data_IF_539366766429
#
_entry.id   IF_539366766429
#
_cell.length_a   1.000
_cell.length_b   1.000
_cell.length_c   1.000
_cell.angle_alpha   90.00
_cell.angle_beta   90.00
_cell.angle_gamma   90.00
#
_symmetry.space_group_name_H-M   'P 1'
#
loop_
_entity.id
_entity.type
_entity.pdbx_description
1 polymer ?
#
# COMPACT_ATOMS: atom_id res chain seq x y z
N UNK A 1 5.14 17.44 10.18
CA UNK A 1 5.09 16.28 8.79
C UNK A 1 4.58 15.35 9.66
N UNK A 2 3.77 14.81 8.37
CA UNK A 2 3.48 12.81 8.71
C UNK A 2 3.22 12.10 8.43
N UNK A 3 2.65 10.31 8.40
CA UNK A 3 2.73 9.31 7.36
C UNK A 3 1.41 8.99 7.22
N UNK A 4 1.30 8.83 6.28
CA UNK A 4 0.25 8.45 5.74
C UNK A 4 0.39 6.90 5.76
N UNK A 5 -0.83 6.17 6.87
CA UNK A 5 -0.31 4.89 6.37
C UNK A 5 -1.77 4.07 5.76
N UNK A 6 -1.88 3.03 4.72
CA UNK A 6 -3.44 2.38 4.19
C UNK A 6 -3.00 1.23 4.10
N UNK A 7 -3.90 0.40 4.72
CA UNK A 7 -4.33 -1.04 4.50
C UNK A 7 -5.40 -1.51 3.46
N UNK A 8 -4.93 -2.07 2.44
CA UNK A 8 -6.08 -3.18 1.58
C UNK A 8 -5.81 -4.28 1.84
N UNK A 9 -7.32 -4.45 1.78
CA UNK A 9 -7.88 -6.24 2.20
C UNK A 9 -7.66 -6.76 0.95
N UNK A 10 -7.33 -6.46 -0.21
CA UNK A 10 -7.04 -6.64 -2.11
C UNK A 10 -6.16 -5.87 -2.88
N UNK A 11 -5.28 -6.00 -3.95
CA UNK A 11 -5.06 -5.05 -5.05
C UNK A 11 -5.89 -4.16 -5.41
N UNK A 12 -5.79 -2.79 -4.83
CA UNK A 12 -6.80 -1.61 -5.73
C UNK A 12 -6.02 -0.94 -7.09
N UNK A 13 -5.77 -1.35 -7.96
CA UNK A 13 -4.68 -0.27 -9.06
C UNK A 13 -5.41 0.85 -9.16
N UNK A 14 -6.24 1.33 -8.79
CA UNK A 14 -6.85 2.33 -9.26
C UNK A 14 -6.60 3.23 -7.62
N UNK A 15 -6.82 2.78 -6.60
CA UNK A 15 -6.32 3.27 -5.37
C UNK A 15 -4.39 3.69 -5.48
N UNK A 16 -3.81 2.85 -5.84
CA UNK A 16 -2.65 2.56 -6.06
C UNK A 16 -2.05 3.91 -7.03
N UNK A 17 -3.03 4.20 -8.24
CA UNK A 17 -2.16 4.86 -9.18
C UNK A 17 -2.64 6.57 -8.85
N UNK A 18 -4.00 6.57 -8.09
CA UNK A 18 -4.10 8.13 -7.55
C UNK A 18 -3.19 8.02 -6.13
N UNK A 19 -2.63 7.40 -5.56
CA UNK A 19 -1.78 7.76 -4.15
C UNK A 19 0.10 8.23 -5.16
N UNK A 20 0.08 7.64 -5.95
CA UNK A 20 1.06 8.01 -6.66
C UNK A 20 0.92 9.65 -7.87
N UNK A 21 0.26 9.59 -7.95
CA UNK A 21 -0.30 11.10 -8.66
C UNK A 21 -0.77 12.03 -7.72
N UNK A 22 -0.65 12.04 -6.22
CA UNK A 22 0.08 13.22 -5.21
C UNK A 22 0.91 13.80 -5.18
N UNK A 23 2.08 12.85 -5.80
CA UNK A 23 3.64 13.11 -5.52
C UNK A 23 4.13 13.03 -3.92
N UNK A 24 3.64 12.43 -3.51
CA UNK A 24 4.25 11.79 -2.00
C UNK A 24 5.08 11.00 -2.43
N UNK A 25 6.19 10.65 -1.55
CA UNK A 25 6.56 9.46 -1.74
C UNK A 25 6.23 8.59 -0.92
N UNK A 26 5.93 7.32 -2.39
CA UNK A 26 5.19 6.29 -1.76
C UNK A 26 5.89 4.99 -1.71
N UNK A 27 6.13 3.95 -0.77
CA UNK A 27 6.67 2.99 -0.62
C UNK A 27 4.95 1.51 -0.33
N UNK A 28 4.83 0.90 -1.14
CA UNK A 28 4.15 -0.22 -1.17
C UNK A 28 4.57 -1.70 -0.72
N UNK A 29 4.04 -2.79 -0.12
CA UNK A 29 4.02 -3.97 0.58
C UNK A 29 3.27 -4.51 -0.01
N UNK A 30 3.35 -5.79 -0.81
CA UNK A 30 2.60 -6.64 -0.79
C UNK A 30 2.60 -7.94 -0.06
N UNK A 31 1.86 -8.23 1.07
CA UNK A 31 1.54 -8.81 1.99
C UNK A 31 0.81 -10.35 1.68
N UNK A 32 1.00 -11.39 2.63
CA UNK A 32 0.21 -12.31 2.39
C UNK A 32 -1.10 -12.66 4.00
N UNK A 33 -1.92 -12.74 3.75
CA UNK A 33 -3.01 -12.76 5.01
C UNK A 33 -2.18 -14.63 5.88
N UNK A 34 -1.18 -15.06 5.78
CA UNK A 34 -0.55 -16.36 6.37
C UNK A 34 1.13 -16.38 6.10
N UNK A 35 1.50 -17.19 6.80
CA UNK A 35 3.00 -17.83 6.55
C UNK A 35 2.88 -18.18 5.55
N UNK A 36 3.96 -18.63 4.47
CA UNK A 36 4.61 -19.92 3.89
C UNK A 36 3.97 -19.27 2.62
N UNK A 37 3.71 -17.57 1.89
CA UNK A 37 3.06 -16.93 1.26
C UNK A 37 1.46 -17.82 0.65
N UNK A 38 0.92 -17.78 1.51
CA UNK A 38 -0.69 -18.07 2.04
C UNK A 38 -1.68 -17.44 2.16
N UNK A 39 -3.07 -17.68 1.60
CA UNK A 39 -3.96 -16.41 2.26
C UNK A 39 -4.00 -15.81 1.24
N UNK A 40 -4.97 -14.64 1.55
CA UNK A 40 -5.81 -13.64 0.76
C UNK A 40 -4.16 -12.53 0.28
N UNK A 41 -3.92 -12.20 -0.88
CA UNK A 41 -3.17 -11.21 -1.33
C UNK A 41 -4.12 -9.63 -0.34
N UNK A 42 -2.72 -9.18 0.35
CA UNK A 42 -3.16 -7.61 0.80
C UNK A 42 -2.01 -6.37 0.55
N UNK A 43 -2.23 -5.47 0.68
CA UNK A 43 -1.34 -4.11 0.05
C UNK A 43 -1.20 -3.57 1.31
N UNK A 44 -0.28 -3.10 1.41
CA UNK A 44 0.24 -1.67 2.87
C UNK A 44 0.68 -0.61 2.11
N UNK A 45 0.46 0.51 1.82
CA UNK A 45 0.65 1.92 1.71
C UNK A 45 1.69 2.73 2.75
N UNK A 46 3.02 3.26 2.58
CA UNK A 46 3.08 4.21 3.58
C UNK A 46 3.43 5.48 2.45
N UNK A 47 3.10 6.59 2.85
CA UNK A 47 3.43 7.81 1.95
C UNK A 47 3.64 8.71 2.72
N UNK A 48 4.64 9.84 2.33
CA UNK A 48 4.93 11.20 3.27
C UNK A 48 5.30 12.04 2.29
N UNK A 49 5.03 13.63 2.10
CA UNK A 49 5.85 14.60 1.69
C UNK A 49 7.09 14.70 2.24
N UNK A 50 8.51 14.77 1.46
CA UNK A 50 9.56 14.39 1.50
C UNK A 50 10.14 16.58 2.25
#
# INVERSE_FOLDING_TARGET
GGILAVWSAAPDPAFRKRLYDTGLTVIEWNVRSRPNNKGAHHVIWFAQKS
#
